data_IF_648016787877
#
_entry.id   IF_648016787877
#
_cell.length_a   1.000
_cell.length_b   1.000
_cell.length_c   1.000
_cell.angle_alpha   90.00
_cell.angle_beta   90.00
_cell.angle_gamma   90.00
#
_symmetry.space_group_name_H-M   'P 1'
#
loop_
_entity.id
_entity.type
_entity.pdbx_description
1 polymer ?
#
# COMPACT_ATOMS: atom_id res chain seq x y z
N UNK A 1 11.46 -13.00 10.55
CA UNK A 1 11.54 -14.57 9.87
C UNK A 1 11.03 -14.85 8.38
N UNK A 2 12.06 -15.50 7.90
CA UNK A 2 11.82 -15.50 6.55
C UNK A 2 10.33 -16.10 6.39
N UNK A 3 9.97 -16.13 5.11
CA UNK A 3 8.49 -15.95 5.07
C UNK A 3 8.20 -16.56 3.62
N UNK A 4 7.43 -17.78 3.36
CA UNK A 4 7.53 -17.93 2.10
C UNK A 4 5.61 -18.84 1.34
N UNK A 5 5.30 -18.50 0.63
CA UNK A 5 4.17 -19.41 -0.08
C UNK A 5 4.38 -20.62 -0.46
N UNK A 6 3.81 -21.93 -0.01
CA UNK A 6 4.21 -23.10 0.06
C UNK A 6 3.23 -23.79 -0.81
N UNK A 7 1.83 -23.33 -0.63
CA UNK A 7 1.02 -24.04 -1.50
C UNK A 7 0.11 -22.92 -1.84
N UNK A 8 -1.03 -22.83 -3.12
CA UNK A 8 -1.88 -21.87 -3.23
C UNK A 8 -3.05 -22.86 -4.56
N UNK A 9 -4.19 -23.38 -3.42
CA UNK A 9 -4.86 -24.21 -3.45
C UNK A 9 -6.66 -23.72 -4.45
N UNK A 10 -7.24 -23.16 -5.38
CA UNK A 10 -8.31 -22.95 -5.25
C UNK A 10 -9.49 -23.64 -4.63
N UNK A 11 -10.74 -23.04 -3.93
CA UNK A 11 -11.39 -24.23 -3.59
C UNK A 11 -12.65 -24.35 -4.91
N UNK A 12 -12.68 -25.32 -5.27
CA UNK A 12 -13.64 -25.62 -6.03
C UNK A 12 -14.92 -25.13 -6.09
N UNK A 13 -15.84 -24.35 -6.81
CA UNK A 13 -16.96 -23.90 -6.82
C UNK A 13 -17.36 -22.91 -6.46
N UNK A 14 -15.78 -21.99 -5.69
CA UNK A 14 -16.06 -20.80 -5.50
C UNK A 14 -14.84 -20.02 -5.34
N UNK A 15 -14.92 -18.88 -5.38
CA UNK A 15 -13.83 -18.01 -5.71
C UNK A 15 -12.89 -17.25 -4.69
N UNK A 16 -12.65 -18.34 -3.97
CA UNK A 16 -11.44 -18.44 -3.14
C UNK A 16 -10.78 -19.14 -3.17
N UNK A 17 -9.19 -18.92 -2.58
CA UNK A 17 -7.96 -20.17 -2.52
C UNK A 17 -7.37 -20.02 -1.63
N UNK A 18 -6.93 -21.62 -1.14
CA UNK A 18 -6.54 -21.56 0.04
C UNK A 18 -5.25 -21.29 0.15
N UNK A 19 -4.32 -20.17 0.75
CA UNK A 19 -3.13 -19.98 0.50
C UNK A 19 -2.05 -21.07 2.17
N UNK A 20 -1.32 -21.53 1.47
CA UNK A 20 -0.08 -22.10 3.00
C UNK A 20 1.11 -21.42 2.51
N UNK A 21 1.39 -21.04 3.89
CA UNK A 21 2.82 -19.99 4.04
C UNK A 21 3.60 -20.68 5.71
N UNK A 22 5.01 -20.72 5.08
CA UNK A 22 5.75 -20.89 6.26
C UNK A 22 6.01 -19.52 6.29
N UNK A 23 6.25 -19.17 8.07
CA UNK A 23 6.74 -18.12 8.64
C UNK A 23 7.79 -18.69 9.41
N UNK A 24 8.88 -18.62 9.52
CA UNK A 24 10.31 -19.04 10.11
C UNK A 24 10.03 -20.86 9.72
N UNK A 25 10.06 -21.24 11.07
CA UNK A 25 9.59 -22.79 11.05
C UNK A 25 7.89 -23.00 10.99
N UNK A 26 7.30 -22.25 11.31
CA UNK A 26 5.41 -22.33 11.25
C UNK A 26 4.47 -22.35 10.07
N UNK A 27 4.26 -23.35 9.70
CA UNK A 27 3.11 -23.54 9.14
C UNK A 27 1.64 -22.42 9.86
N UNK A 28 1.35 -21.73 8.53
CA UNK A 28 0.35 -20.90 8.65
C UNK A 28 -0.41 -21.61 7.52
N UNK A 29 -1.82 -21.51 8.00
CA UNK A 29 -2.65 -21.65 6.28
C UNK A 29 -3.83 -20.33 6.13
N UNK A 30 -4.25 -19.47 5.18
CA UNK A 30 -5.53 -18.42 5.24
C UNK A 30 -6.23 -18.54 4.21
N UNK A 31 -7.28 -17.90 3.78
CA UNK A 31 -7.95 -18.00 3.06
C UNK A 31 -7.94 -17.06 1.92
N UNK A 32 -8.25 -16.56 1.38
CA UNK A 32 -8.13 -15.56 -0.20
C UNK A 32 -8.91 -15.60 -0.92
N UNK A 33 -9.97 -14.78 -1.16
CA UNK A 33 -11.58 -14.04 -2.19
C UNK A 33 -10.78 -13.22 -3.13
N UNK A 34 -11.07 -13.63 -4.23
CA UNK A 34 -11.13 -12.73 -5.64
C UNK A 34 -12.30 -12.39 -5.92
N UNK A 35 -12.67 -11.44 -5.81
CA UNK A 35 -13.80 -10.25 -6.21
C UNK A 35 -13.61 -9.73 -7.47
N UNK A 36 -14.39 -9.99 -8.72
CA UNK A 36 -14.46 -9.21 -10.16
C UNK A 36 -15.76 -8.36 -9.99
N UNK A 37 -15.50 -7.26 -9.31
CA UNK A 37 -16.91 -6.19 -9.87
C UNK A 37 -17.09 -6.01 -11.09
N UNK A 38 -18.43 -5.93 -11.11
CA UNK A 38 -19.12 -6.28 -12.32
C UNK A 38 -18.85 -4.72 -13.39
N UNK A 39 -18.58 -3.86 -12.95
CA UNK A 39 -18.34 -2.82 -13.66
C UNK A 39 -17.18 -2.69 -14.36
N UNK A 40 -15.81 -3.56 -13.51
CA UNK A 40 -14.31 -2.80 -13.14
C UNK A 40 -13.50 -3.95 -14.31
N UNK A 41 -12.45 -3.90 -15.13
CA UNK A 41 -11.87 -4.41 -15.51
C UNK A 41 -10.68 -5.27 -14.35
N UNK A 42 -10.72 -5.29 -13.68
CA UNK A 42 -9.43 -5.59 -12.03
C UNK A 42 -10.93 -6.87 -11.27
N UNK A 43 -9.60 -7.68 -10.98
CA UNK A 43 -9.90 -8.79 -9.68
C UNK A 43 -9.54 -7.77 -8.55
N UNK A 44 -10.32 -7.90 -7.32
CA UNK A 44 -9.88 -7.24 -6.13
C UNK A 44 -9.71 -8.64 -5.25
N UNK A 45 -8.45 -9.09 -4.30
CA UNK A 45 -8.29 -9.75 -3.82
C UNK A 45 -7.65 -9.66 -2.64
N UNK A 46 -8.46 -10.53 -2.15
CA UNK A 46 -8.64 -9.77 -0.24
C UNK A 46 -8.07 -11.26 0.42
N UNK A 47 -7.26 -11.16 1.70
CA UNK A 47 -7.29 -12.08 2.07
C UNK A 47 -8.44 -12.44 3.48
N UNK A 48 -8.27 -12.98 4.21
CA UNK A 48 -9.30 -12.67 5.47
C UNK A 48 -9.09 -12.71 6.34
N UNK A 49 -10.07 -12.42 7.69
CA UNK A 49 -9.78 -11.35 9.14
C UNK A 49 -8.96 -11.85 9.32
N UNK A 50 -8.23 -12.84 9.14
CA UNK A 50 -7.18 -13.53 10.42
C UNK A 50 -5.87 -12.93 9.62
N UNK A 51 -5.90 -13.33 8.47
CA UNK A 51 -4.51 -12.87 7.36
C UNK A 51 -4.09 -11.43 7.22
N UNK A 52 -5.46 -10.46 7.59
CA UNK A 52 -5.41 -9.24 7.41
C UNK A 52 -4.69 -8.81 9.36
N UNK A 53 -5.03 -9.72 9.85
CA UNK A 53 -4.61 -9.16 11.24
C UNK A 53 -3.67 -9.61 11.47
N UNK A 54 -3.13 -10.76 10.99
CA UNK A 54 -1.78 -11.33 11.32
C UNK A 54 -0.96 -10.57 10.33
N UNK A 55 -1.20 -9.93 9.50
CA UNK A 55 -0.06 -9.39 8.65
C UNK A 55 0.03 -7.88 8.49
N UNK A 56 -0.79 -7.10 9.52
CA UNK A 56 -1.06 -5.84 9.46
C UNK A 56 0.28 -4.96 9.66
N UNK A 57 1.25 -5.10 10.20
CA UNK A 57 2.53 -4.32 10.33
C UNK A 57 3.70 -4.92 9.07
N UNK A 58 2.99 -6.03 8.34
CA UNK A 58 4.01 -6.86 7.07
C UNK A 58 3.20 -6.73 5.70
N UNK A 59 2.39 -5.19 5.43
CA UNK A 59 2.21 -4.99 4.17
C UNK A 59 2.82 -5.81 3.13
N UNK A 60 4.02 -5.58 3.24
CA UNK A 60 4.50 -5.41 1.79
C UNK A 60 4.41 -7.49 1.72
N UNK A 61 4.29 -8.47 3.01
CA UNK A 61 3.95 -9.69 2.80
C UNK A 61 2.79 -10.12 2.22
N UNK A 62 1.54 -9.01 2.50
CA UNK A 62 0.14 -8.78 2.17
C UNK A 62 0.26 -8.75 0.21
N UNK A 63 0.82 -7.33 0.56
CA UNK A 63 0.87 -7.18 -1.28
C UNK A 63 1.49 -8.26 -2.04
N UNK A 64 2.66 -8.85 -1.45
CA UNK A 64 3.60 -9.79 -2.64
C UNK A 64 2.44 -11.53 -2.79
N UNK A 65 1.96 -11.58 -1.38
CA UNK A 65 0.69 -12.65 -1.35
C UNK A 65 0.00 -12.74 -2.41
N UNK A 66 -0.96 -11.22 -2.29
CA UNK A 66 -1.72 -11.13 -2.96
C UNK A 66 -2.12 -11.12 -4.54
N UNK A 67 -0.39 -10.81 -5.03
CA UNK A 67 -0.35 -10.68 -6.82
C UNK A 67 -0.35 -11.79 -6.90
N UNK A 68 0.40 -12.97 -5.76
CA UNK A 68 0.80 -14.58 -6.53
C UNK A 68 -0.61 -14.97 -6.64
N UNK A 69 -1.86 -14.52 -5.51
CA UNK A 69 -3.26 -15.25 -5.40
C UNK A 69 -3.62 -15.20 -7.23
N UNK A 70 -3.72 -13.73 -7.46
CA UNK A 70 -3.80 -12.71 -8.59
C UNK A 70 -3.36 -13.63 -10.19
N UNK A 71 -2.07 -14.08 -9.73
CA UNK A 71 -1.25 -14.86 -10.69
C UNK A 71 -1.91 -16.05 -10.60
N UNK A 72 -2.24 -16.60 -10.07
CA UNK A 72 -2.58 -18.53 -9.99
C UNK A 72 -4.13 -18.48 -10.75
N UNK A 73 -5.27 -17.34 -10.72
CA UNK A 73 -6.33 -17.02 -10.67
C UNK A 73 -6.32 -16.40 -12.24
N UNK A 74 -5.28 -16.16 -12.60
CA UNK A 74 -5.04 -15.60 -14.11
C UNK A 74 -4.66 -16.95 -14.74
N UNK A 75 -4.43 -18.28 -14.30
CA UNK A 75 -3.90 -19.30 -15.18
C UNK A 75 -2.27 -19.44 -14.80
N UNK A 76 -1.33 -18.69 -14.56
CA UNK A 76 -0.06 -18.40 -14.42
C UNK A 76 0.07 -19.53 -13.53
N UNK A 77 1.41 -20.51 -14.37
CA UNK A 77 2.29 -21.04 -13.67
C UNK A 77 3.47 -20.73 -12.82
N UNK A 78 3.01 -20.97 -11.33
CA UNK A 78 4.19 -20.17 -10.23
C UNK A 78 5.12 -21.76 -9.61
N UNK A 79 6.15 -21.37 -9.60
CA UNK A 79 7.14 -22.44 -8.99
C UNK A 79 7.02 -21.93 -7.44
N UNK A 80 6.65 -23.05 -6.55
CA UNK A 80 6.96 -23.35 -5.29
C UNK A 80 7.82 -24.02 -4.55
N UNK A 81 8.67 -23.48 -3.37
CA UNK A 81 7.90 -22.52 -2.52
C UNK A 81 8.30 -20.73 -3.08
N UNK A 82 7.54 -19.73 -3.16
CA UNK A 82 7.82 -18.55 -3.23
C UNK A 82 8.11 -17.94 -1.71
N UNK A 83 9.79 -17.05 -1.94
CA UNK A 83 10.04 -16.38 -0.58
C UNK A 83 9.10 -14.43 -1.08
N UNK A 84 8.26 -14.29 -0.04
CA UNK A 84 7.41 -13.33 0.34
C UNK A 84 8.09 -12.44 0.97
N UNK A 85 9.55 -12.18 1.44
CA UNK A 85 9.67 -11.41 2.62
C UNK A 85 10.07 -11.84 4.14
N UNK A 86 10.24 -10.73 4.81
CA UNK A 86 10.86 -10.91 6.32
C UNK A 86 9.67 -10.80 6.98
N UNK A 87 9.13 -11.38 7.77
CA UNK A 87 8.10 -11.28 8.69
C UNK A 87 9.12 -10.62 9.83
N UNK A 88 8.07 -9.74 10.60
CA UNK A 88 8.49 -8.88 11.87
C UNK A 88 7.35 -8.85 12.56
N UNK A 89 7.76 -9.12 13.71
CA UNK A 89 6.61 -8.96 15.19
C UNK A 89 6.02 -7.41 15.56
N UNK A 90 5.43 -7.09 15.68
CA UNK A 90 4.67 -5.98 15.85
C UNK A 90 5.60 -5.03 16.46
N UNK A 91 6.38 -5.07 17.64
CA UNK A 91 7.54 -4.63 18.08
C UNK A 91 8.55 -4.12 17.17
N UNK A 92 9.33 -5.33 16.26
CA UNK A 92 10.14 -4.77 15.29
C UNK A 92 9.59 -3.97 14.11
N UNK A 93 8.53 -4.20 13.83
CA UNK A 93 7.96 -3.30 12.94
C UNK A 93 7.67 -2.32 12.76
N UNK A 94 7.28 -1.90 14.65
CA UNK A 94 7.22 -0.28 15.36
C UNK A 94 8.66 0.41 15.26
N UNK A 95 9.82 -0.41 15.61
CA UNK A 95 11.25 0.11 15.73
C UNK A 95 11.58 0.26 14.27
N UNK A 96 11.62 -0.56 13.59
CA UNK A 96 11.62 -0.34 12.17
C UNK A 96 10.88 1.08 11.35
N UNK A 97 9.45 1.15 11.36
CA UNK A 97 8.67 2.37 11.41
C UNK A 97 9.46 3.53 12.13
N UNK A 98 10.09 3.89 13.11
CA UNK A 98 10.79 4.60 14.06
C UNK A 98 11.83 4.82 13.64
N UNK A 99 12.76 3.93 12.92
CA UNK A 99 14.12 4.39 12.52
C UNK A 99 13.71 5.01 10.95
N UNK A 100 12.77 4.88 10.30
CA UNK A 100 12.20 5.55 9.19
C UNK A 100 11.84 7.16 9.23
N UNK A 101 11.32 6.66 10.28
CA UNK A 101 10.69 8.68 10.80
C UNK A 101 11.96 9.12 11.25
N UNK A 102 13.25 8.65 12.27
CA UNK A 102 14.38 9.14 12.53
C UNK A 102 15.58 9.79 10.98
N UNK A 103 15.34 8.76 10.17
CA UNK A 103 16.13 9.21 8.91
C UNK A 103 15.89 10.10 8.33
N UNK A 104 14.17 10.41 8.15
CA UNK A 104 13.34 11.50 7.21
C UNK A 104 14.14 12.79 8.55
N UNK A 105 13.80 12.15 10.03
CA UNK A 105 14.76 13.92 10.85
C UNK A 105 16.16 14.02 10.66
N UNK A 106 16.99 13.18 9.76
CA UNK A 106 18.16 13.60 9.97
C UNK A 106 18.56 14.01 8.54
N UNK A 107 17.93 14.02 7.85
CA UNK A 107 18.08 15.75 7.26
C UNK A 107 17.63 16.95 7.26
N UNK A 108 18.63 17.14 8.02
CA UNK A 108 18.82 19.15 7.98
C UNK A 108 18.10 19.47 9.05
N UNK A 109 18.40 19.84 10.04
CA UNK A 109 17.98 20.86 11.11
C UNK A 109 17.69 22.49 10.41
N UNK A 110 16.97 22.55 9.55
CA UNK A 110 16.52 24.07 8.77
C UNK A 110 15.12 23.94 8.83
N UNK A 111 14.35 24.89 9.31
CA UNK A 111 12.83 25.03 9.70
C UNK A 111 12.43 25.04 8.29
N UNK A 112 11.89 24.12 7.56
CA UNK A 112 10.80 24.11 6.71
C UNK A 112 9.49 23.77 7.03
N UNK A 113 9.03 23.49 8.24
CA UNK A 113 7.51 23.16 8.49
C UNK A 113 7.04 24.38 8.84
N UNK A 114 7.74 25.53 9.14
CA UNK A 114 7.69 27.17 9.53
C UNK A 114 7.61 27.85 7.88
N UNK A 115 8.16 27.87 6.99
CA UNK A 115 7.67 28.11 5.71
C UNK A 115 6.91 28.07 5.16
N UNK A 116 6.90 26.41 5.27
CA UNK A 116 5.66 25.51 4.14
C UNK A 116 4.45 25.75 4.83
N UNK A 117 4.32 26.43 6.13
CA UNK A 117 3.02 26.63 6.84
C UNK A 117 3.05 28.32 6.77
N UNK A 118 3.71 28.95 6.53
CA UNK A 118 3.90 30.53 5.82
C UNK A 118 3.80 31.09 4.76
N UNK A 119 3.93 29.77 4.24
CA UNK A 119 3.99 30.26 2.61
C UNK A 119 2.49 29.99 2.63
N UNK A 120 1.78 28.61 3.30
CA UNK A 120 0.82 28.10 2.89
C UNK A 120 -0.56 29.14 3.61
N UNK A 121 -0.44 29.70 4.36
CA UNK A 121 -1.41 30.76 5.32
C UNK A 121 -1.23 31.67 4.85
N UNK A 122 -0.22 32.39 4.21
CA UNK A 122 -0.16 33.04 2.30
C UNK A 122 -0.94 33.36 1.50
N UNK A 123 -1.00 32.01 1.29
CA UNK A 123 -1.50 31.72 0.02
C UNK A 123 -2.89 31.67 0.20
N UNK A 124 -3.60 31.07 1.35
CA UNK A 124 -4.83 31.20 1.63
C UNK A 124 -5.43 32.25 1.83
N UNK A 125 -4.71 33.62 2.29
CA UNK A 125 -4.79 34.72 2.45
C UNK A 125 -4.92 35.41 1.32
N UNK A 126 -4.52 35.16 0.43
CA UNK A 126 -4.37 35.51 -0.98
C UNK A 126 -5.46 35.21 -1.63
N UNK A 127 -6.04 34.03 -1.57
CA UNK A 127 -6.91 33.43 -2.04
C UNK A 127 -7.87 34.28 -1.44
N UNK A 128 -8.41 33.96 -0.23
CA UNK A 128 -9.81 34.96 0.51
C UNK A 128 -9.64 36.35 -0.29
N UNK A 129 -8.91 37.16 -0.54
CA UNK A 129 -8.83 38.38 -0.69
C UNK A 129 -8.95 38.53 -2.35
N UNK A 130 -8.93 37.87 -3.46
CA UNK A 130 -9.31 37.71 -5.06
C UNK A 130 -10.94 38.18 -4.82
N UNK A 131 -11.56 38.74 -5.59
CA UNK A 131 -12.48 39.24 -5.93
C UNK A 131 -13.14 37.35 -6.55
N UNK A 132 -14.60 37.35 -6.44
CA UNK A 132 -14.96 35.97 -7.01
C UNK A 132 -14.79 35.86 -8.40
N UNK A 133 -14.64 37.07 -9.34
CA UNK A 133 -15.10 36.96 -10.68
C UNK A 133 -13.45 36.53 -11.21
N UNK A 134 -12.14 36.30 -10.40
CA UNK A 134 -10.97 36.29 -10.60
C UNK A 134 -10.73 34.89 -10.34
N UNK A 135 -11.61 33.94 -9.36
CA UNK A 135 -10.95 32.87 -8.71
C UNK A 135 -11.04 31.77 -10.06
N UNK A 136 -12.00 31.94 -10.87
CA UNK A 136 -11.90 31.11 -12.11
C UNK A 136 -10.93 30.92 -12.98
N UNK A 137 -9.98 32.33 -13.03
CA UNK A 137 -8.40 32.11 -14.08
C UNK A 137 -7.23 31.86 -12.91
N UNK A 138 -7.60 31.83 -11.41
CA UNK A 138 -6.85 31.58 -10.61
C UNK A 138 -6.46 29.83 -10.63
N UNK A 139 -7.68 29.18 -10.40
CA UNK A 139 -7.79 27.69 -10.82
C UNK A 139 -7.02 27.01 -11.79
N UNK A 140 -7.34 27.61 -13.46
CA UNK A 140 -6.90 27.48 -14.71
C UNK A 140 -4.90 27.73 -14.41
N UNK A 141 -4.82 28.73 -13.71
CA UNK A 141 -3.13 28.58 -13.79
C UNK A 141 -2.39 27.67 -12.42
N UNK A 142 -3.07 27.43 -11.53
CA UNK A 142 -2.84 26.25 -10.91
C UNK A 142 -2.29 24.78 -11.58
N UNK A 143 -3.95 24.73 -11.86
CA UNK A 143 -3.94 23.44 -12.78
C UNK A 143 -2.63 23.38 -14.08
N UNK A 144 -2.24 24.40 -14.78
CA UNK A 144 -1.23 24.33 -15.50
C UNK A 144 0.33 24.20 -15.18
N UNK A 145 0.24 24.90 -13.66
CA UNK A 145 1.63 24.56 -13.04
C UNK A 145 1.97 22.96 -12.29
N UNK A 146 0.63 22.73 -12.26
CA UNK A 146 0.81 20.93 -11.38
C UNK A 146 1.08 19.81 -13.05
N UNK A 147 0.40 20.30 -13.75
CA UNK A 147 1.11 19.67 -15.35
C UNK A 147 2.55 19.45 -15.69
N UNK A 148 2.84 21.05 -15.10
CA UNK A 148 4.41 21.22 -15.68
C UNK A 148 5.63 20.58 -14.88
N UNK A 149 4.99 19.97 -13.46
CA UNK A 149 5.87 19.38 -12.09
C UNK A 149 5.70 18.19 -12.54
N UNK A 150 5.07 17.19 -13.33
CA UNK A 150 5.18 16.04 -13.49
C UNK A 150 5.03 15.85 -15.33
N UNK A 151 6.40 16.39 -16.05
CA UNK A 151 6.83 16.24 -17.05
C UNK A 151 8.76 16.61 -16.64
#
# INVERSE_FOLDING_TARGET
MKTSVIAIEPLEGTNEFKVMMLIGDNRQQFTFTVEQPQQESFAVIGGDIDFCKFFRFNQHISAKVGDLVGQVERGKIIELPVGVGDFYTPEAAMEQQQRFRLRDGMINQQPVEEVKSEVRHQAIKLVEKLPESMLGEAIKVLESLAVKAHM
#
